data_IF_235820359369
#
_entry.id   IF_235820359369
#
_cell.length_a   1.000
_cell.length_b   1.000
_cell.length_c   1.000
_cell.angle_alpha   90.00
_cell.angle_beta   90.00
_cell.angle_gamma   90.00
#
_symmetry.space_group_name_H-M   'P 1'
#
loop_
_entity.id
_entity.type
_entity.pdbx_description
1 polymer ?
#
# COMPACT_ATOMS: atom_id res chain seq x y z
N UNK A 1 11.63 11.23 9.07
CA UNK A 1 11.15 10.52 11.06
C UNK A 1 10.55 9.74 10.38
N UNK A 2 10.48 8.13 10.51
CA UNK A 2 9.59 7.18 10.67
C UNK A 2 8.83 7.50 12.23
N UNK A 3 7.08 7.71 11.77
CA UNK A 3 6.66 8.44 12.90
C UNK A 3 6.35 7.63 13.74
N UNK A 4 6.18 7.80 15.24
CA UNK A 4 5.86 7.43 16.49
C UNK A 4 6.41 6.21 16.77
N UNK A 5 6.99 5.37 15.93
CA UNK A 5 7.58 4.21 16.76
C UNK A 5 8.48 4.01 17.62
N UNK A 6 9.43 5.39 17.77
CA UNK A 6 10.39 5.24 18.86
C UNK A 6 10.58 6.80 19.40
N UNK A 7 9.51 8.00 19.75
CA UNK A 7 9.36 8.63 20.34
C UNK A 7 7.86 9.25 20.58
N UNK A 8 7.61 10.18 21.73
CA UNK A 8 6.17 10.12 22.15
C UNK A 8 6.08 11.78 21.74
N UNK A 9 6.86 12.16 20.95
CA UNK A 9 6.62 13.35 19.66
C UNK A 9 5.47 12.97 18.94
N UNK A 10 4.34 13.56 19.09
CA UNK A 10 3.90 13.27 17.19
C UNK A 10 4.77 13.94 16.25
N UNK A 11 4.67 13.42 15.10
CA UNK A 11 6.03 13.75 13.74
C UNK A 11 5.07 15.21 13.01
N UNK A 12 5.34 16.44 12.79
CA UNK A 12 5.01 16.63 11.94
C UNK A 12 4.64 16.17 10.37
N UNK A 13 3.44 16.65 9.88
CA UNK A 13 2.79 15.32 8.90
C UNK A 13 2.24 16.89 7.88
N UNK A 14 2.73 16.45 6.48
CA UNK A 14 1.83 16.84 5.44
C UNK A 14 0.49 15.82 5.35
N UNK A 15 0.31 16.02 3.80
CA UNK A 15 -1.27 15.62 3.51
C UNK A 15 -1.26 14.02 4.35
N UNK A 16 -0.44 13.66 4.13
CA UNK A 16 -0.57 12.12 4.31
C UNK A 16 1.05 11.71 5.26
N UNK A 17 0.39 11.61 6.14
CA UNK A 17 1.69 10.65 7.07
C UNK A 17 2.34 9.34 6.55
N UNK A 18 3.84 9.42 7.63
CA UNK A 18 4.72 8.03 6.81
C UNK A 18 3.85 6.94 6.82
N UNK A 19 3.54 6.54 7.65
CA UNK A 19 2.16 5.27 7.63
C UNK A 19 1.26 5.38 6.97
N UNK A 20 0.73 6.38 6.30
CA UNK A 20 -0.50 6.10 5.39
C UNK A 20 0.14 6.32 4.39
N UNK A 21 1.32 6.57 3.54
CA UNK A 21 2.17 6.00 2.47
C UNK A 21 2.76 4.87 2.51
N UNK A 22 3.22 4.35 3.75
CA UNK A 22 3.33 2.85 3.74
C UNK A 22 2.18 2.17 3.45
N UNK A 23 1.37 2.31 3.82
CA UNK A 23 -0.28 1.02 3.63
C UNK A 23 -0.45 1.52 2.23
N UNK A 24 -0.42 2.49 1.42
CA UNK A 24 -0.67 2.96 0.02
C UNK A 24 0.14 1.72 -0.83
N UNK A 25 1.10 2.12 -0.59
CA UNK A 25 2.40 1.50 -1.49
C UNK A 25 2.29 -0.20 -1.26
N UNK A 26 2.22 -0.34 0.00
CA UNK A 26 2.00 -1.88 0.34
C UNK A 26 1.05 -2.28 -0.52
N UNK A 27 -0.52 -1.41 -0.34
CA UNK A 27 -1.71 -2.03 -1.06
C UNK A 27 -1.68 -1.75 -2.52
N UNK A 28 -1.32 -1.12 -3.09
CA UNK A 28 -0.42 -0.61 -4.50
C UNK A 28 0.31 -1.76 -4.76
N UNK A 29 1.18 -1.99 -4.45
CA UNK A 29 2.20 -3.08 -4.88
C UNK A 29 1.80 -4.66 -4.66
N UNK A 30 1.06 -4.82 -3.52
CA UNK A 30 0.50 -6.34 -3.36
C UNK A 30 -0.72 -6.69 -4.26
N UNK A 31 -1.61 -5.09 -4.50
CA UNK A 31 -2.62 -5.19 -5.52
C UNK A 31 -2.43 -5.82 -7.02
N UNK A 32 -1.34 -5.16 -7.00
CA UNK A 32 -0.90 -5.84 -8.60
C UNK A 32 -0.10 -6.86 -8.89
N UNK A 33 0.81 -7.64 -7.68
CA UNK A 33 0.44 -8.76 -7.39
C UNK A 33 -0.23 -10.05 -7.87
N UNK A 34 -0.89 -9.43 -6.73
CA UNK A 34 -2.32 -10.52 -6.73
C UNK A 34 -3.08 -10.36 -7.99
N UNK A 35 -3.17 -9.39 -8.70
CA UNK A 35 -3.77 -9.21 -10.32
C UNK A 35 -2.90 -10.00 -11.21
N UNK A 36 -1.65 -10.27 -11.13
CA UNK A 36 -1.15 -10.94 -12.02
C UNK A 36 -1.01 -12.03 -11.54
N UNK A 37 -0.66 -12.70 -10.46
CA UNK A 37 -1.01 -14.01 -10.32
C UNK A 37 -2.06 -14.66 -10.41
N UNK A 38 -3.00 -13.90 -10.46
CA UNK A 38 -4.94 -14.07 -11.06
C UNK A 38 -4.79 -14.21 -12.08
N UNK A 39 -3.98 -13.52 -12.88
CA UNK A 39 -4.32 -13.35 -14.22
C UNK A 39 -3.62 -15.13 -14.69
N UNK A 40 -2.06 -15.05 -14.49
CA UNK A 40 -1.69 -16.69 -14.22
C UNK A 40 -2.16 -17.70 -14.20
N UNK A 41 -3.10 -17.47 -13.06
CA UNK A 41 -3.67 -18.87 -12.92
C UNK A 41 -5.21 -18.92 -13.99
N UNK A 42 -6.02 -17.86 -14.20
CA UNK A 42 -6.87 -17.45 -15.16
C UNK A 42 -6.84 -18.12 -16.75
N UNK A 43 -4.89 -18.12 -17.59
CA UNK A 43 -3.96 -18.37 -18.06
C UNK A 43 -3.20 -19.41 -18.09
N UNK A 44 -2.91 -20.55 -17.26
CA UNK A 44 -2.09 -21.29 -17.19
C UNK A 44 -0.92 -21.75 -18.38
N UNK A 45 -1.36 -21.43 -19.41
CA UNK A 45 -0.98 -22.12 -20.61
C UNK A 45 -0.06 -20.87 -21.85
N UNK A 46 -0.60 -19.73 -21.49
CA UNK A 46 -0.48 -19.06 -22.15
C UNK A 46 0.46 -17.50 -21.11
N UNK A 47 0.48 -17.18 -19.97
CA UNK A 47 0.93 -16.66 -18.54
C UNK A 47 1.97 -17.71 -17.65
N UNK A 48 3.15 -18.25 -18.14
CA UNK A 48 3.53 -18.89 -17.22
C UNK A 48 4.59 -17.77 -16.45
N UNK A 49 4.23 -17.54 -15.16
CA UNK A 49 4.66 -16.45 -13.94
C UNK A 49 6.22 -16.85 -13.61
N UNK A 50 6.19 -17.75 -13.08
CA UNK A 50 6.93 -18.52 -12.18
C UNK A 50 8.43 -18.53 -12.88
N UNK A 51 8.43 -19.52 -14.05
CA UNK A 51 9.48 -19.46 -14.92
C UNK A 51 10.01 -18.56 -15.28
N UNK A 52 9.52 -17.38 -16.09
CA UNK A 52 10.34 -16.21 -16.49
C UNK A 52 10.37 -15.49 -14.99
N UNK A 53 10.11 -15.42 -14.17
CA UNK A 53 10.63 -14.64 -12.66
C UNK A 53 11.87 -15.75 -12.56
N UNK A 54 12.07 -16.69 -12.49
CA UNK A 54 12.95 -17.70 -11.92
C UNK A 54 14.01 -17.32 -12.94
N UNK A 55 14.02 -16.98 -13.97
CA UNK A 55 14.93 -16.86 -15.13
C UNK A 55 15.20 -15.51 -15.17
N UNK A 56 14.51 -14.51 -14.58
CA UNK A 56 15.07 -13.67 -14.37
C UNK A 56 15.68 -13.44 -13.14
N UNK A 57 15.86 -14.26 -12.11
CA UNK A 57 16.61 -14.27 -11.17
C UNK A 57 17.81 -15.00 -10.88
N UNK A 58 17.56 -16.25 -11.96
CA UNK A 58 19.12 -17.00 -12.22
C UNK A 58 19.78 -15.48 -12.42
N UNK A 59 19.41 -14.92 -14.04
CA UNK A 59 20.13 -13.90 -14.28
C UNK A 59 20.59 -12.91 -13.33
N UNK A 60 19.97 -12.54 -12.42
CA UNK A 60 20.78 -11.48 -11.43
C UNK A 60 21.70 -11.33 -10.42
N UNK A 61 20.94 -13.07 -9.56
CA UNK A 61 21.31 -13.61 -8.69
C UNK A 61 22.46 -14.77 -8.59
N UNK A 62 22.25 -15.59 -10.17
CA UNK A 62 23.34 -16.40 -10.25
C UNK A 62 22.91 -17.82 -9.43
N UNK A 63 21.99 -17.59 -9.35
CA UNK A 63 20.86 -18.74 -8.63
C UNK A 63 21.09 -20.09 -9.85
N UNK A 64 19.91 -21.39 -9.32
CA UNK A 64 20.17 -22.53 -10.62
C UNK A 64 18.13 -22.68 -10.30
N UNK A 65 17.99 -21.84 -10.42
CA UNK A 65 16.21 -22.33 -10.25
C UNK A 65 15.56 -23.13 -11.60
N UNK A 66 14.54 -23.96 -11.31
CA UNK A 66 14.47 -24.91 -12.30
C UNK A 66 13.64 -23.88 -13.42
N UNK A 67 13.93 -23.55 -14.35
CA UNK A 67 13.14 -22.54 -15.54
C UNK A 67 12.21 -23.23 -16.48
N UNK A 68 12.03 -24.51 -16.86
CA UNK A 68 11.91 -25.24 -17.63
C UNK A 68 10.31 -26.31 -16.58
N UNK A 69 9.39 -25.44 -16.09
CA UNK A 69 8.03 -26.00 -15.46
C UNK A 69 7.19 -26.72 -16.03
N UNK A 70 6.71 -27.31 -15.34
CA UNK A 70 5.41 -28.04 -16.23
C UNK A 70 3.82 -27.25 -15.33
N UNK A 71 3.08 -27.85 -16.76
CA UNK A 71 2.08 -26.56 -16.12
C UNK A 71 1.16 -26.70 -15.27
N UNK A 72 1.55 -27.89 -14.47
CA UNK A 72 0.82 -28.37 -13.08
C UNK A 72 1.45 -27.47 -12.24
N UNK A 73 2.61 -27.75 -12.18
CA UNK A 73 3.73 -26.89 -11.39
C UNK A 73 3.65 -25.54 -11.48
N UNK A 74 3.41 -25.12 -12.49
CA UNK A 74 3.43 -23.44 -12.61
C UNK A 74 1.62 -22.94 -11.95
N UNK A 75 0.86 -23.65 -12.16
CA UNK A 75 -0.55 -23.70 -10.90
C UNK A 75 -0.07 -23.68 -9.94
N UNK A 76 0.66 -24.47 -9.15
CA UNK A 76 1.05 -24.70 -7.79
C UNK A 76 1.60 -23.58 -7.10
N UNK A 77 2.57 -23.52 -8.16
CA UNK A 77 3.09 -21.87 -7.49
C UNK A 77 2.46 -20.81 -7.50
N UNK A 78 1.94 -20.48 -8.58
CA UNK A 78 0.71 -19.07 -8.67
C UNK A 78 -0.02 -19.49 -7.60
N UNK A 79 -0.99 -20.54 -7.45
CA UNK A 79 -1.94 -20.63 -6.39
C UNK A 79 -1.39 -20.67 -4.90
N UNK A 80 0.00 -20.64 -4.70
CA UNK A 80 0.69 -20.88 -2.94
C UNK A 80 1.02 -19.47 -3.35
N UNK A 81 1.67 -18.89 -4.12
CA UNK A 81 2.01 -17.14 -4.18
C UNK A 81 0.37 -16.55 -3.96
N UNK A 82 -0.51 -16.48 -4.77
CA UNK A 82 -1.67 -15.66 -4.64
C UNK A 82 -2.27 -15.73 -3.45
N UNK A 83 -2.60 -16.80 -3.18
CA UNK A 83 -2.99 -17.41 -1.43
C UNK A 83 -2.48 -16.05 -0.33
N UNK A 84 -0.80 -16.50 -0.62
CA UNK A 84 0.14 -16.06 0.43
C UNK A 84 -0.15 -14.17 0.56
N UNK A 85 0.06 -13.89 -0.39
CA UNK A 85 -0.45 -12.05 -1.39
C UNK A 85 -1.56 -11.68 -0.88
N UNK A 86 -2.48 -12.54 -1.07
CA UNK A 86 -3.99 -12.44 -0.72
C UNK A 86 -4.32 -12.20 1.03
N UNK A 87 -3.98 -13.36 1.62
CA UNK A 87 -3.84 -13.33 2.71
C UNK A 87 -3.18 -12.03 3.45
N UNK A 88 -2.49 -11.83 3.09
CA UNK A 88 -1.13 -10.28 3.96
C UNK A 88 -2.38 -9.21 3.52
N UNK A 89 -2.77 -9.00 2.22
CA UNK A 89 -3.59 -7.94 1.58
C UNK A 89 -4.81 -7.77 2.59
N UNK A 90 -5.77 -9.02 3.03
CA UNK A 90 -6.38 -9.05 3.83
C UNK A 90 -6.32 -8.80 5.35
N UNK A 91 -5.27 -8.85 5.44
CA UNK A 91 -4.36 -8.21 7.21
C UNK A 91 -4.39 -6.64 6.73
N UNK A 92 -3.90 -6.01 5.62
CA UNK A 92 -3.46 -4.98 5.43
C UNK A 92 -4.97 -4.30 5.64
N UNK A 93 -5.85 -4.73 4.79
CA UNK A 93 -7.15 -4.31 4.67
C UNK A 93 -7.98 -4.22 6.38
N UNK A 94 -7.91 -5.20 7.07
CA UNK A 94 -8.42 -4.84 8.64
C UNK A 94 -7.47 -3.82 8.99
N UNK A 95 -6.30 -3.67 8.66
CA UNK A 95 -5.50 -2.53 9.54
C UNK A 95 -6.43 -1.22 8.95
N UNK A 96 -6.17 -1.33 7.93
CA UNK A 96 -6.55 -0.06 7.10
C UNK A 96 -7.91 0.82 7.52
N UNK A 97 -9.38 -0.73 7.90
CA UNK A 97 -10.43 -0.03 8.01
C UNK A 97 -10.12 0.43 9.57
N UNK A 98 -9.33 -0.55 10.67
CA UNK A 98 -9.50 -0.32 11.80
C UNK A 98 -8.82 1.37 12.11
N UNK A 99 -7.69 1.46 11.35
CA UNK A 99 -6.93 2.91 11.49
C UNK A 99 -8.04 4.12 10.90
N UNK A 100 -8.88 4.22 10.06
CA UNK A 100 -9.63 4.45 9.40
C UNK A 100 -11.40 4.94 10.32
N UNK A 101 -11.57 4.17 11.07
CA UNK A 101 -12.52 4.22 11.79
C UNK A 101 -12.28 4.36 12.96
N UNK A 102 -11.49 3.66 13.81
CA UNK A 102 -11.43 3.27 15.53
C UNK A 102 -10.17 3.96 15.76
N UNK A 103 -9.31 3.64 14.82
CA UNK A 103 -7.44 4.34 15.25
C UNK A 103 -7.95 5.38 15.10
N UNK A 104 -8.42 6.26 14.61
CA UNK A 104 -8.19 8.15 14.19
C UNK A 104 -9.67 8.15 14.47
N UNK A 105 -10.30 9.11 15.33
CA UNK A 105 -11.38 9.58 15.72
C UNK A 105 -11.51 10.79 14.85
N UNK A 106 -12.76 10.97 14.01
CA UNK A 106 -13.18 12.34 13.15
C UNK A 106 -12.52 11.64 11.13
N UNK A 107 -11.64 10.28 11.31
CA UNK A 107 -11.03 9.89 10.22
C UNK A 107 -12.03 9.41 9.21
N UNK A 108 -12.98 8.79 9.83
CA UNK A 108 -14.38 8.31 9.27
C UNK A 108 -15.10 9.11 8.33
N UNK A 109 -15.54 10.46 9.44
CA UNK A 109 -16.69 11.56 9.14
C UNK A 109 -15.18 12.17 8.02
N UNK A 110 -14.61 12.61 7.94
CA UNK A 110 -13.82 13.37 7.14
C UNK A 110 -13.60 12.62 5.79
N UNK A 111 -13.60 11.35 5.67
CA UNK A 111 -14.06 10.34 4.44
C UNK A 111 -14.64 10.32 3.93
N UNK A 112 -16.32 10.42 4.71
CA UNK A 112 -17.63 10.29 3.99
C UNK A 112 -17.66 11.69 3.98
N UNK A 113 -17.65 12.84 4.24
CA UNK A 113 -18.18 13.83 3.99
C UNK A 113 -17.28 14.89 2.88
N UNK A 114 -15.87 14.74 3.10
CA UNK A 114 -15.39 15.11 2.17
C UNK A 114 -14.56 16.46 2.82
N UNK A 115 -14.92 16.66 4.12
CA UNK A 115 -13.88 17.83 4.96
C UNK A 115 -13.55 17.55 6.16
N UNK A 116 -12.34 17.87 6.63
CA UNK A 116 -11.78 17.87 8.04
C UNK A 116 -12.04 19.14 8.97
N UNK A 117 -11.90 18.88 10.16
CA UNK A 117 -12.04 19.72 11.01
C UNK A 117 -10.88 20.32 11.28
N UNK A 118 -10.85 21.68 11.38
CA UNK A 118 -9.07 21.98 11.43
C UNK A 118 -8.70 22.35 12.37
N UNK A 119 -9.00 22.08 13.68
CA UNK A 119 -8.26 21.69 14.84
C UNK A 119 -7.85 19.93 14.75
N UNK A 120 -8.43 19.11 14.44
CA UNK A 120 -8.03 18.04 13.99
C UNK A 120 -6.69 18.13 13.10
N UNK A 121 -7.01 19.00 11.71
CA UNK A 121 -6.16 19.40 10.70
C UNK A 121 -4.75 19.70 11.30
N UNK A 122 -4.73 20.42 12.30
CA UNK A 122 -3.96 20.98 13.13
C UNK A 122 -3.11 19.71 13.69
N UNK A 123 -4.00 19.16 14.46
CA UNK A 123 -3.27 18.11 15.29
C UNK A 123 -2.24 17.06 15.02
N UNK A 124 -3.37 16.88 13.61
CA UNK A 124 -2.70 15.13 12.72
C UNK A 124 -2.17 15.72 11.22
N UNK A 125 -1.95 16.84 10.99
CA UNK A 125 -1.39 17.69 9.20
C UNK A 125 -1.29 18.61 9.93
N UNK A 126 -0.23 19.24 10.38
CA UNK A 126 0.26 20.84 10.74
C UNK A 126 1.01 21.54 9.67
N UNK A 127 1.64 20.51 9.12
CA UNK A 127 2.15 21.13 7.91
C UNK A 127 1.46 21.42 6.61
N UNK A 128 0.53 20.58 6.51
CA UNK A 128 -0.82 20.93 5.60
C UNK A 128 -1.59 21.65 5.77
N UNK A 129 -1.80 21.94 7.05
CA UNK A 129 -2.77 23.37 7.47
C UNK A 129 -1.74 24.92 7.36
N UNK A 130 -0.73 24.84 7.66
CA UNK A 130 -0.01 25.60 7.33
C UNK A 130 0.50 26.14 5.60
N UNK A 131 0.39 25.41 4.77
CA UNK A 131 0.39 25.17 3.75
C UNK A 131 -1.19 25.55 2.88
N UNK A 132 -1.84 25.46 3.30
CA UNK A 132 -3.38 25.58 2.99
C UNK A 132 -3.96 27.10 3.69
N UNK A 133 -3.55 27.20 4.77
CA UNK A 133 -3.86 28.79 5.26
C UNK A 133 -2.31 29.91 4.29
N UNK A 134 -1.26 29.32 4.20
CA UNK A 134 -0.49 30.47 3.51
C UNK A 134 -0.74 30.45 1.97
N UNK A 135 -1.88 29.46 1.02
CA UNK A 135 -2.10 29.77 -0.34
C UNK A 135 -3.48 30.32 -0.30
N UNK A 136 -4.66 30.35 0.83
CA UNK A 136 -5.40 31.68 1.30
C UNK A 136 -5.22 32.79 1.36
N UNK A 137 -3.63 33.08 2.32
CA UNK A 137 -3.32 34.44 1.99
C UNK A 137 -2.99 35.09 0.82
N UNK A 138 -2.43 34.10 0.03
CA UNK A 138 -1.88 34.41 -1.17
C UNK A 138 -3.18 34.68 -2.42
N UNK A 139 -4.33 33.84 -2.34
CA UNK A 139 -5.51 34.29 -3.62
C UNK A 139 -6.12 35.36 -2.95
N UNK A 140 -6.42 36.18 -2.01
CA UNK A 140 -7.30 37.40 -1.14
C UNK A 140 -6.30 38.35 -1.48
N UNK A 141 -5.38 38.63 -2.15
CA UNK A 141 -4.71 39.77 -2.39
C UNK A 141 -4.64 40.10 -3.97
N UNK A 142 -5.03 39.92 -4.85
CA UNK A 142 -5.87 40.27 -6.15
C UNK A 142 -7.13 41.12 -5.98
#
# INVERSE_FOLDING_TARGET
>A
AGGGIFTKSHPSAKKFNAGQKIIFWTVMIMGFSVSLSGLSLLFPFELPMFAKTFALINSVAGTDLPTVLLPHEEMQYANIWHSIVAFVMMLAIIAHIYIGSVGMEGAFDAMGNGQVDLEWARQHHDLWVAEVEAKQGKGGSS
#
